data_IF_409270611759
#
_entry.id   IF_409270611759
#
_cell.length_a   1.000
_cell.length_b   1.000
_cell.length_c   1.000
_cell.angle_alpha   90.00
_cell.angle_beta   90.00
_cell.angle_gamma   90.00
#
_symmetry.space_group_name_H-M   'P 1'
#
loop_
_entity.id
_entity.type
_entity.pdbx_description
1 polymer ?
#
# COMPACT_ATOMS: atom_id res chain seq x y z
N UNK A 1 17.86 -3.36 29.92
CA UNK A 1 17.78 -2.78 28.97
C UNK A 1 16.65 -2.87 28.23
N UNK A 2 16.64 -1.63 27.14
CA UNK A 2 15.10 -1.83 26.21
C UNK A 2 15.75 -0.56 25.31
N UNK A 3 15.19 -0.55 24.21
CA UNK A 3 15.21 0.19 22.59
C UNK A 3 13.93 0.34 22.30
N UNK A 4 13.97 2.14 21.96
CA UNK A 4 13.17 2.54 21.14
C UNK A 4 13.50 3.04 19.99
N UNK A 5 12.85 2.78 18.47
CA UNK A 5 12.73 3.32 17.21
C UNK A 5 12.20 4.32 16.56
N UNK A 6 12.80 5.61 16.07
CA UNK A 6 12.18 7.12 15.99
C UNK A 6 11.19 6.84 14.28
N UNK A 7 9.97 6.89 14.14
CA UNK A 7 9.13 6.37 13.36
C UNK A 7 8.19 7.83 13.16
N UNK A 8 8.42 8.56 11.74
CA UNK A 8 7.36 9.54 12.00
C UNK A 8 7.89 10.77 13.00
N UNK A 9 9.01 10.77 13.64
CA UNK A 9 9.23 12.39 14.50
C UNK A 9 8.89 11.38 15.96
N UNK A 10 8.38 9.97 16.23
CA UNK A 10 8.04 9.91 17.37
C UNK A 10 8.95 8.04 17.55
N UNK A 11 9.39 8.25 18.80
CA UNK A 11 10.02 7.46 19.74
C UNK A 11 9.17 6.31 20.01
N UNK A 12 9.07 4.91 19.38
CA UNK A 12 8.49 3.69 19.94
C UNK A 12 9.55 2.83 20.28
N UNK A 13 9.13 2.40 21.15
CA UNK A 13 9.78 0.99 21.76
C UNK A 13 9.49 -0.16 21.21
N UNK A 14 10.79 -0.69 20.90
CA UNK A 14 10.56 -2.26 20.20
C UNK A 14 11.59 -3.11 20.51
N UNK A 15 12.32 -3.20 21.66
CA UNK A 15 12.37 -3.88 22.08
C UNK A 15 12.90 -4.08 23.53
N UNK A 16 13.01 -5.10 24.16
CA UNK A 16 13.15 -4.85 25.77
C UNK A 16 13.98 -6.36 26.27
N UNK A 17 14.72 -6.24 27.47
CA UNK A 17 15.75 -6.89 27.34
C UNK A 17 15.56 -7.09 29.25
N UNK A 18 15.23 -8.17 30.08
CA UNK A 18 15.17 -7.99 31.30
C UNK A 18 14.32 -7.57 31.90
N UNK A 19 12.81 -7.52 31.34
CA UNK A 19 11.59 -6.20 31.61
C UNK A 19 11.09 -7.63 32.78
N UNK A 20 10.54 -7.10 33.48
CA UNK A 20 9.29 -7.68 34.44
C UNK A 20 8.13 -8.53 34.11
N UNK A 21 7.41 -6.75 33.23
CA UNK A 21 6.43 -7.05 32.28
C UNK A 21 6.51 -6.29 30.67
N UNK A 22 5.80 -7.02 29.89
CA UNK A 22 5.53 -5.85 28.74
C UNK A 22 5.46 -4.53 28.68
N UNK A 23 4.58 -4.12 29.84
CA UNK A 23 4.14 -2.47 30.05
C UNK A 23 4.86 -1.42 28.78
N UNK A 24 5.91 -1.45 28.96
CA UNK A 24 6.84 -0.35 28.09
C UNK A 24 6.69 -0.99 26.52
N UNK A 25 6.16 -2.24 25.98
CA UNK A 25 6.64 -2.82 24.40
C UNK A 25 5.32 -2.19 23.83
N UNK A 26 6.34 -1.08 22.52
CA UNK A 26 5.08 -0.64 21.49
C UNK A 26 5.03 0.77 22.16
N UNK A 27 5.56 1.36 23.55
CA UNK A 27 5.09 2.78 23.89
C UNK A 27 5.50 3.50 22.62
N UNK A 28 4.77 4.20 22.78
CA UNK A 28 4.87 5.53 21.60
C UNK A 28 5.13 7.39 22.65
N UNK A 29 6.22 7.34 22.29
CA UNK A 29 6.43 8.65 22.90
C UNK A 29 6.92 9.77 22.14
N UNK A 30 6.43 11.01 22.18
CA UNK A 30 6.38 11.80 21.16
C UNK A 30 8.00 12.56 21.27
N UNK A 31 8.37 13.38 20.99
CA UNK A 31 9.56 14.43 21.40
C UNK A 31 9.35 15.18 22.50
N UNK A 32 10.43 15.59 23.28
CA UNK A 32 10.20 16.22 24.74
C UNK A 32 9.57 15.69 25.55
N UNK A 33 8.64 14.48 25.00
CA UNK A 33 7.91 13.81 26.43
C UNK A 33 8.87 12.77 27.31
N UNK A 34 8.93 12.54 28.53
CA UNK A 34 9.84 11.61 29.26
C UNK A 34 10.83 11.49 29.08
N UNK A 35 11.99 10.61 29.50
CA UNK A 35 13.28 10.75 29.45
C UNK A 35 13.76 10.57 27.90
N UNK A 36 13.02 9.71 26.76
CA UNK A 36 13.06 9.21 25.66
C UNK A 36 12.87 10.67 24.83
N UNK A 37 11.97 10.91 25.04
CA UNK A 37 11.88 11.99 24.35
C UNK A 37 12.77 13.43 24.51
N UNK A 38 12.99 13.80 25.52
CA UNK A 38 14.46 14.48 26.11
C UNK A 38 15.38 14.14 25.44
N UNK A 39 15.86 13.28 25.45
CA UNK A 39 17.16 12.37 25.04
C UNK A 39 17.17 12.39 23.72
N UNK A 40 16.47 12.24 22.75
CA UNK A 40 15.96 12.24 21.58
C UNK A 40 16.06 14.12 20.87
N UNK A 41 15.50 14.62 21.48
CA UNK A 41 15.25 16.13 20.99
C UNK A 41 16.93 16.61 21.55
N UNK A 42 17.75 16.49 22.37
CA UNK A 42 18.95 16.68 22.92
C UNK A 42 19.96 16.71 22.35
N UNK A 43 19.92 15.55 21.26
CA UNK A 43 21.14 14.74 20.94
C UNK A 43 22.21 13.84 21.70
N UNK A 44 22.03 13.78 23.23
CA UNK A 44 23.25 13.84 24.01
C UNK A 44 22.37 12.82 25.10
N UNK A 45 23.10 12.09 25.95
CA UNK A 45 22.67 11.43 27.37
C UNK A 45 21.88 11.73 27.82
N UNK A 46 21.08 11.20 28.63
CA UNK A 46 20.50 11.88 29.81
C UNK A 46 19.38 10.73 31.08
N UNK A 47 20.33 10.82 32.41
CA UNK A 47 19.77 10.37 33.07
C UNK A 47 19.19 10.55 34.19
N UNK A 48 18.52 9.97 34.81
CA UNK A 48 17.49 10.19 36.47
C UNK A 48 17.88 8.97 37.45
N UNK A 49 18.00 9.42 38.48
CA UNK A 49 18.60 9.26 39.45
C UNK A 49 17.16 8.08 40.17
N UNK A 50 16.13 8.68 39.92
CA UNK A 50 14.79 8.39 40.46
C UNK A 50 13.62 8.84 39.42
N UNK A 51 13.39 8.10 38.75
CA UNK A 51 12.15 8.45 38.01
C UNK A 51 10.87 9.07 38.08
N UNK A 52 10.26 8.29 39.54
CA UNK A 52 9.06 9.04 40.35
C UNK A 52 9.32 10.12 41.03
N UNK A 53 10.62 10.88 40.98
CA UNK A 53 10.79 12.05 41.36
C UNK A 53 11.39 12.97 40.37
N UNK A 54 11.31 12.84 39.18
CA UNK A 54 12.46 13.52 38.41
C UNK A 54 11.85 14.76 37.58
N UNK A 55 12.04 16.03 38.39
CA UNK A 55 11.35 17.42 38.05
C UNK A 55 11.85 17.29 36.42
N UNK A 56 12.70 16.55 36.11
CA UNK A 56 13.14 17.11 34.73
C UNK A 56 13.19 16.31 33.50
N UNK A 57 11.83 15.67 33.35
CA UNK A 57 11.44 14.72 32.90
C UNK A 57 9.71 14.92 33.05
N UNK A 58 8.92 14.39 31.74
CA UNK A 58 7.67 14.92 31.93
C UNK A 58 6.89 13.01 32.43
N UNK A 59 5.93 12.38 33.43
CA UNK A 59 5.50 11.93 33.64
C UNK A 59 4.66 11.20 33.24
N UNK A 60 3.87 11.71 32.11
CA UNK A 60 2.90 10.39 31.09
C UNK A 60 2.93 8.83 31.00
N UNK A 61 4.15 9.05 31.61
CA UNK A 61 4.94 7.08 31.71
C UNK A 61 4.52 6.48 32.58
N UNK A 62 4.46 7.29 33.58
CA UNK A 62 4.65 6.46 35.22
C UNK A 62 4.27 5.29 35.87
N UNK A 63 2.86 4.60 34.75
CA UNK A 63 2.24 3.89 35.39
C UNK A 63 2.82 2.30 34.61
N UNK A 64 3.41 2.79 33.30
CA UNK A 64 4.21 1.57 32.42
C UNK A 64 5.32 1.11 33.01
N UNK A 65 5.89 2.56 33.51
CA UNK A 65 7.47 2.33 33.98
C UNK A 65 7.35 2.09 35.61
N UNK A 66 6.10 2.08 36.07
CA UNK A 66 6.41 1.87 37.65
C UNK A 66 5.43 0.22 37.82
N UNK A 67 4.64 -0.32 36.81
CA UNK A 67 4.67 -1.26 36.79
C UNK A 67 5.96 -2.83 36.19
N UNK A 68 6.75 -1.78 35.47
CA UNK A 68 8.48 -2.64 35.20
C UNK A 68 9.33 -2.24 36.54
N UNK A 69 9.06 -1.35 37.23
CA UNK A 69 9.72 -0.99 38.64
C UNK A 69 10.72 -0.37 38.70
N UNK A 70 11.19 0.70 37.26
CA UNK A 70 12.24 1.47 37.31
C UNK A 70 12.57 2.48 37.73
N UNK A 71 13.51 2.67 38.38
CA UNK A 71 13.62 3.74 39.60
C UNK A 71 14.72 5.06 38.92
N UNK A 72 15.77 4.27 38.41
CA UNK A 72 17.14 4.94 37.77
C UNK A 72 16.99 4.63 36.33
N UNK A 73 17.29 5.50 35.60
CA UNK A 73 17.45 5.71 34.08
C UNK A 73 18.28 6.08 33.58
N UNK A 74 18.65 5.62 32.25
CA UNK A 74 19.75 6.66 31.85
C UNK A 74 19.11 6.25 29.83
N UNK A 75 18.86 7.23 29.20
CA UNK A 75 18.36 7.14 27.72
C UNK A 75 19.89 7.92 26.81
N UNK A 76 20.27 7.49 25.90
CA UNK A 76 21.33 7.13 25.07
C UNK A 76 20.52 7.34 23.73
N UNK A 77 20.79 8.57 23.07
CA UNK A 77 20.69 8.73 21.52
C UNK A 77 21.51 8.26 20.56
N UNK A 78 21.05 7.46 19.90
CA UNK A 78 21.04 6.14 18.44
C UNK A 78 21.35 7.72 17.42
N UNK A 79 22.45 8.11 17.09
CA UNK A 79 22.24 9.16 15.92
C UNK A 79 22.94 8.46 14.58
N UNK A 80 22.06 8.35 13.34
CA UNK A 80 22.43 7.54 12.13
C UNK A 80 22.70 8.71 11.05
N UNK A 81 23.59 9.21 10.14
CA UNK A 81 23.86 10.34 9.47
C UNK A 81 23.31 12.03 10.29
N UNK A 82 23.86 11.81 11.77
CA UNK A 82 23.49 13.47 11.68
C UNK A 82 21.71 13.30 12.51
N UNK A 83 20.84 12.49 11.84
CA UNK A 83 19.87 12.34 12.71
C UNK A 83 19.64 11.02 13.99
N UNK A 84 18.76 11.65 14.81
CA UNK A 84 18.41 10.31 16.29
C UNK A 84 17.25 9.51 15.34
N UNK A 85 18.20 8.18 15.35
CA UNK A 85 17.54 7.08 14.44
C UNK A 85 16.63 5.97 15.78
N UNK A 86 17.22 5.99 16.69
CA UNK A 86 16.74 5.19 17.83
C UNK A 86 17.08 6.46 19.12
N UNK A 87 16.70 5.30 20.80
CA UNK A 87 16.88 5.33 21.90
C UNK A 87 17.15 4.43 22.53
N UNK A 88 18.44 4.12 23.37
CA UNK A 88 18.91 3.18 24.04
C UNK A 88 18.36 3.21 25.50
N UNK A 89 17.99 2.70 25.99
CA UNK A 89 17.76 2.84 27.59
C UNK A 89 18.45 1.93 28.33
N UNK A 90 18.98 1.98 29.32
CA UNK A 90 19.68 1.59 30.56
C UNK A 90 18.29 1.89 32.07
N UNK A 91 18.18 0.79 32.66
CA UNK A 91 17.25 0.97 33.64
C UNK A 91 17.38 -0.30 34.58
N UNK A 92 17.56 0.62 36.16
CA UNK A 92 17.42 -0.20 37.37
C UNK A 92 16.30 0.37 38.20
N UNK A 93 16.06 -1.50 39.35
CA UNK A 93 14.86 -1.17 40.23
C UNK A 93 15.54 -0.76 41.34
N UNK A 94 16.44 0.41 41.42
CA UNK A 94 17.01 1.04 42.24
C UNK A 94 17.15 2.40 42.56
N UNK A 95 16.88 3.37 43.19
CA UNK A 95 17.68 4.80 43.40
C UNK A 95 19.01 4.93 43.05
N UNK A 96 19.46 4.74 42.06
CA UNK A 96 20.92 4.82 41.98
C UNK A 96 21.51 6.24 40.82
N UNK A 97 22.76 6.45 40.73
CA UNK A 97 23.11 7.42 39.77
C UNK A 97 24.33 6.60 39.17
N UNK A 98 23.85 6.70 38.19
CA UNK A 98 24.55 5.98 37.09
C UNK A 98 26.08 6.40 36.81
N UNK A 99 27.03 5.97 37.13
CA UNK A 99 28.35 6.61 37.24
C UNK A 99 28.96 6.66 35.45
N UNK A 100 29.89 7.24 35.22
CA UNK A 100 30.25 8.19 33.96
C UNK A 100 30.70 6.63 32.91
N UNK A 101 31.60 5.70 33.62
CA UNK A 101 31.63 4.08 32.86
C UNK A 101 30.65 3.05 32.49
N UNK A 102 29.54 3.66 33.29
CA UNK A 102 28.37 2.93 32.68
C UNK A 102 27.33 3.61 31.64
N UNK A 103 27.72 4.34 31.72
CA UNK A 103 27.38 5.65 30.71
C UNK A 103 28.15 5.51 29.53
N UNK A 104 29.50 5.32 29.51
CA UNK A 104 30.14 5.66 28.18
C UNK A 104 30.29 4.30 27.78
N UNK A 105 30.24 2.60 28.22
CA UNK A 105 29.58 1.99 27.64
C UNK A 105 28.14 1.80 27.19
N UNK A 106 27.41 2.22 27.63
CA UNK A 106 25.55 2.18 26.60
C UNK A 106 26.26 2.88 25.39
N UNK A 107 27.11 4.24 25.75
CA UNK A 107 27.32 5.11 24.77
C UNK A 107 27.96 4.43 23.37
N UNK A 108 28.91 3.81 23.61
CA UNK A 108 29.46 2.67 22.93
C UNK A 108 28.56 1.55 22.23
N UNK A 109 27.73 1.08 23.20
CA UNK A 109 27.22 0.12 22.18
C UNK A 109 25.84 0.64 21.33
N UNK A 110 25.60 2.17 21.66
CA UNK A 110 24.45 2.39 21.08
C UNK A 110 25.45 2.94 19.17
N UNK A 111 26.71 3.12 19.59
CA UNK A 111 27.43 2.90 18.02
C UNK A 111 27.17 2.08 17.93
N UNK A 112 27.66 0.76 18.17
CA UNK A 112 27.02 -0.76 17.31
C UNK A 112 25.85 -0.78 16.95
N UNK A 113 24.58 -0.08 17.64
CA UNK A 113 24.03 -0.18 17.02
C UNK A 113 23.40 0.61 15.84
N UNK A 114 24.08 1.77 15.79
CA UNK A 114 23.89 2.85 14.72
C UNK A 114 24.47 2.18 13.32
N UNK A 115 25.74 1.74 13.39
CA UNK A 115 26.27 1.02 12.27
C UNK A 115 25.35 -0.22 11.44
N UNK A 116 24.72 -0.43 12.75
CA UNK A 116 23.55 -1.96 12.51
C UNK A 116 22.48 -1.31 11.51
N UNK A 117 22.30 0.06 12.21
CA UNK A 117 20.60 0.22 11.87
C UNK A 117 21.12 1.18 10.08
N UNK A 118 22.74 1.88 10.00
CA UNK A 118 22.99 2.26 9.28
C UNK A 118 23.11 1.07 7.75
N UNK A 119 23.56 0.12 8.21
CA UNK A 119 23.73 -0.75 7.02
C UNK A 119 22.46 -1.16 7.03
N UNK A 120 21.07 -1.76 7.48
CA UNK A 120 20.00 -2.29 7.41
C UNK A 120 18.89 -1.29 6.81
N UNK A 121 19.29 0.20 6.71
CA UNK A 121 18.64 1.16 5.65
C UNK A 121 19.17 1.40 4.43
N UNK A 122 20.74 0.82 4.14
CA UNK A 122 21.24 0.86 3.31
C UNK A 122 20.81 -0.56 1.86
N UNK A 123 20.96 -1.62 3.20
CA UNK A 123 20.09 -3.26 2.49
C UNK A 123 18.56 -2.63 1.94
N UNK A 124 17.73 -1.71 2.89
CA UNK A 124 16.55 -1.36 2.64
C UNK A 124 16.16 -0.52 1.09
N UNK A 125 17.08 0.26 0.83
CA UNK A 125 17.17 0.97 -0.26
C UNK A 125 17.43 0.66 -1.39
N UNK A 126 18.55 -0.42 -1.06
CA UNK A 126 19.23 -0.75 -2.26
C UNK A 126 17.63 -1.84 -2.83
N UNK A 127 16.90 -2.81 -1.78
CA UNK A 127 15.86 -3.41 -2.04
C UNK A 127 14.57 -2.77 -2.91
N UNK A 128 14.72 -1.47 -2.42
CA UNK A 128 13.64 -0.24 -2.74
C UNK A 128 14.14 0.04 -4.51
N UNK A 129 14.91 0.27 -4.63
CA UNK A 129 15.91 0.96 -5.92
C UNK A 129 15.58 -0.39 -6.85
N UNK A 130 16.19 -1.59 -6.23
CA UNK A 130 15.89 -2.81 -7.39
C UNK A 130 14.73 -2.95 -7.21
N UNK A 131 13.34 -2.88 -6.69
CA UNK A 131 11.78 -2.83 -6.99
C UNK A 131 11.50 -1.63 -8.15
N UNK A 132 11.81 -0.49 -7.96
CA UNK A 132 11.71 0.78 -8.57
C UNK A 132 12.52 0.62 -10.01
N UNK A 133 13.42 -0.15 -10.15
CA UNK A 133 13.97 -0.60 -11.65
C UNK A 133 13.27 -1.58 -12.27
N UNK A 134 12.58 -2.99 -11.69
CA UNK A 134 11.75 -3.94 -11.93
C UNK A 134 10.25 -3.32 -12.12
N UNK A 135 9.68 -2.40 -11.64
CA UNK A 135 8.83 -1.33 -12.07
C UNK A 135 8.81 -0.53 -13.36
N UNK A 136 9.82 0.36 -13.10
CA UNK A 136 10.34 1.27 -14.34
C UNK A 136 9.86 0.59 -15.55
N UNK A 137 8.90 0.50 -16.87
CA UNK A 137 8.51 -0.05 -17.91
C UNK A 137 10.07 0.04 -18.73
N UNK A 138 10.59 -0.75 -19.20
CA UNK A 138 11.65 -1.26 -19.78
C UNK A 138 11.27 -0.59 -21.44
N UNK A 139 12.05 -0.46 -21.67
CA UNK A 139 11.75 0.05 -23.17
C UNK A 139 12.21 -1.05 -23.99
N UNK A 140 11.04 -2.02 -24.30
CA UNK A 140 11.12 -3.13 -25.02
C UNK A 140 9.74 -2.56 -25.80
N UNK A 141 9.44 -3.00 -27.18
CA UNK A 141 8.69 -2.70 -27.90
C UNK A 141 7.23 -2.13 -27.21
N UNK A 142 6.43 -1.03 -27.21
CA UNK A 142 5.66 -0.87 -26.33
C UNK A 142 4.55 -1.36 -26.63
N UNK A 143 3.56 -1.76 -25.99
CA UNK A 143 2.57 -2.50 -25.81
C UNK A 143 1.65 -1.94 -27.50
N UNK A 144 1.77 -0.39 -27.15
CA UNK A 144 1.15 0.36 -28.25
C UNK A 144 1.60 0.16 -30.09
N UNK A 145 2.62 -0.47 -29.57
CA UNK A 145 3.50 -0.69 -31.17
C UNK A 145 3.35 -1.66 -31.95
N UNK A 146 2.98 -2.72 -30.69
CA UNK A 146 2.52 -4.28 -30.61
C UNK A 146 1.33 -4.34 -31.44
N UNK A 147 0.57 -3.65 -31.01
CA UNK A 147 -1.48 -3.59 -30.82
C UNK A 147 -1.17 -2.94 -32.44
N UNK A 148 -0.16 -1.90 -32.32
CA UNK A 148 -0.29 -1.41 -34.55
C UNK A 148 -0.23 -2.61 -35.35
N UNK A 149 1.05 -3.15 -35.02
CA UNK A 149 1.54 -4.47 -36.07
C UNK A 149 0.87 -5.37 -36.37
N UNK A 150 -0.36 -5.88 -35.18
CA UNK A 150 -1.42 -6.73 -34.90
C UNK A 150 -2.15 -6.11 -35.74
N UNK A 151 -2.88 -4.79 -35.36
CA UNK A 151 -3.91 -4.54 -36.10
C UNK A 151 -3.68 -4.18 -37.95
N UNK A 152 -2.05 -3.81 -38.13
CA UNK A 152 -1.70 -3.74 -39.47
C UNK A 152 -1.68 -5.19 -39.93
N UNK A 153 -1.63 -6.32 -39.68
CA UNK A 153 -1.52 -7.49 -39.95
C UNK A 153 -2.84 -7.78 -40.39
N UNK A 154 -3.42 -8.11 -39.50
CA UNK A 154 -5.54 -8.21 -39.59
C UNK A 154 -5.71 -7.44 -41.00
N UNK A 155 -5.74 -6.22 -40.76
CA UNK A 155 -5.97 -4.99 -41.84
C UNK A 155 -5.51 -5.56 -43.36
N UNK A 156 -4.09 -6.13 -43.31
CA UNK A 156 -3.65 -6.56 -44.64
C UNK A 156 -4.19 -8.25 -45.06
N UNK A 157 -4.40 -9.03 -44.43
CA UNK A 157 -5.07 -10.19 -44.09
C UNK A 157 -6.10 -10.06 -44.91
N UNK A 158 -7.26 -9.29 -44.99
CA UNK A 158 -8.86 -9.14 -45.55
C UNK A 158 -8.71 -9.01 -47.08
N UNK A 159 -7.56 -9.45 -47.97
CA UNK A 159 -7.24 -9.35 -49.18
C UNK A 159 -6.54 -10.63 -49.84
N UNK A 160 -6.73 -11.64 -48.87
CA UNK A 160 -5.62 -12.57 -49.06
C UNK A 160 -6.76 -13.82 -49.56
N UNK A 161 -6.97 -14.36 -50.46
CA UNK A 161 -7.77 -15.66 -50.64
C UNK A 161 -7.38 -17.03 -50.26
N UNK A 162 -6.37 -16.98 -49.37
CA UNK A 162 -6.53 -18.64 -48.43
C UNK A 162 -7.02 -18.43 -47.07
N UNK A 163 -8.00 -19.02 -46.80
CA UNK A 163 -9.09 -19.12 -45.65
C UNK A 163 -7.95 -20.11 -44.52
N UNK A 164 -6.96 -20.35 -44.89
CA UNK A 164 -7.05 -21.24 -43.83
C UNK A 164 -5.26 -20.55 -43.11
N UNK A 165 -4.53 -19.29 -44.05
CA UNK A 165 -3.30 -18.48 -43.48
C UNK A 165 -4.13 -17.66 -42.63
N UNK A 166 -5.12 -16.63 -43.28
CA UNK A 166 -6.10 -15.92 -42.68
C UNK A 166 -6.51 -16.26 -40.89
N UNK A 167 -6.73 -17.54 -41.16
CA UNK A 167 -7.26 -18.19 -40.26
C UNK A 167 -6.40 -18.38 -38.95
N UNK A 168 -5.21 -19.16 -39.16
CA UNK A 168 -4.37 -19.23 -38.42
C UNK A 168 -3.00 -17.69 -38.36
N UNK A 169 -3.18 -16.45 -39.17
CA UNK A 169 -2.83 -15.29 -38.88
C UNK A 169 -3.73 -14.66 -37.64
N UNK A 170 -4.96 -14.64 -38.08
CA UNK A 170 -5.96 -13.77 -37.00
C UNK A 170 -5.80 -15.05 -35.33
N UNK A 171 -5.77 -16.00 -35.12
CA UNK A 171 -5.33 -16.50 -34.34
C UNK A 171 -4.34 -16.23 -33.33
N UNK A 172 -2.59 -16.07 -34.28
CA UNK A 172 -2.06 -15.85 -33.85
C UNK A 172 -1.64 -14.23 -33.09
N UNK A 173 -2.45 -13.46 -33.71
CA UNK A 173 -2.59 -12.10 -33.26
C UNK A 173 -3.74 -11.72 -32.40
N UNK A 174 -4.31 -12.30 -32.21
CA UNK A 174 -5.10 -12.33 -31.56
C UNK A 174 -4.82 -13.05 -29.43
N UNK A 175 -3.82 -14.07 -29.31
CA UNK A 175 -2.96 -14.70 -28.81
C UNK A 175 -2.19 -13.37 -27.90
N UNK A 176 -1.05 -12.65 -29.44
CA UNK A 176 -0.47 -11.64 -29.01
C UNK A 176 -1.33 -10.93 -28.59
N UNK A 177 -2.41 -10.40 -28.42
CA UNK A 177 -3.41 -9.08 -28.11
C UNK A 177 -3.45 -9.17 -26.46
N UNK A 178 -4.16 -10.78 -26.63
CA UNK A 178 -4.62 -11.01 -25.02
C UNK A 178 -3.22 -11.00 -24.04
N UNK A 179 -2.53 -11.71 -24.59
CA UNK A 179 -0.97 -11.74 -23.81
C UNK A 179 -0.43 -10.23 -23.23
N UNK A 180 -0.38 -9.20 -24.16
CA UNK A 180 -0.47 -7.88 -24.26
C UNK A 180 -1.46 -6.95 -23.29
N UNK A 181 -2.52 -7.53 -22.91
CA UNK A 181 -3.61 -7.51 -22.21
C UNK A 181 -3.46 -7.07 -20.92
N UNK A 182 -2.83 -8.12 -20.21
CA UNK A 182 -2.11 -8.69 -18.74
C UNK A 182 -2.42 -7.55 -18.00
N UNK A 183 -3.88 -7.88 -16.85
CA UNK A 183 -4.18 -7.32 -15.99
C UNK A 183 -4.95 -6.07 -16.19
N UNK A 184 -6.00 -5.56 -16.92
CA UNK A 184 -6.94 -4.97 -17.02
C UNK A 184 -7.92 -6.09 -15.41
N UNK A 185 -7.66 -5.16 -14.61
CA UNK A 185 -8.80 -5.50 -13.72
C UNK A 185 -10.30 -5.30 -14.14
N UNK A 186 -10.54 -7.52 -14.27
CA UNK A 186 -11.81 -7.73 -14.76
C UNK A 186 -12.73 -7.39 -12.81
N UNK A 187 -13.19 -6.12 -13.98
CA UNK A 187 -14.35 -6.00 -13.11
C UNK A 187 -15.45 -7.60 -13.01
N UNK A 188 -16.20 -8.13 -12.41
CA UNK A 188 -16.87 -9.43 -12.48
C UNK A 188 -17.84 -8.94 -13.13
N UNK A 189 -18.33 -9.63 -14.48
CA UNK A 189 -19.34 -9.27 -15.49
C UNK A 189 -20.54 -8.80 -14.75
N UNK A 190 -21.13 -7.83 -15.05
CA UNK A 190 -22.45 -7.26 -14.64
C UNK A 190 -23.64 -8.07 -14.58
N UNK A 191 -24.23 -8.64 -13.34
CA UNK A 191 -25.15 -9.60 -13.29
C UNK A 191 -26.07 -8.65 -14.24
N UNK A 192 -27.03 -9.04 -15.72
CA UNK A 192 -27.66 -8.51 -16.20
C UNK A 192 -28.64 -9.57 -15.95
N UNK A 193 -30.09 -9.18 -15.73
CA UNK A 193 -31.46 -9.76 -15.82
C UNK A 193 -31.69 -10.34 -16.91
N UNK A 194 -32.35 -11.26 -17.19
CA UNK A 194 -32.92 -11.71 -18.74
C UNK A 194 -33.84 -10.42 -19.26
N UNK A 195 -34.64 -10.00 -18.29
CA UNK A 195 -35.17 -8.66 -18.32
C UNK A 195 -34.73 -7.59 -19.20
N UNK A 196 -33.51 -7.30 -18.71
CA UNK A 196 -32.10 -6.38 -18.71
C UNK A 196 -31.23 -6.68 -20.97
N UNK A 197 -31.20 -8.30 -20.39
CA UNK A 197 -30.73 -8.99 -21.55
C UNK A 197 -31.49 -8.38 -22.53
N UNK A 198 -33.25 -8.41 -22.63
CA UNK A 198 -34.26 -8.24 -24.01
C UNK A 198 -34.22 -6.68 -24.19
N UNK A 199 -33.92 -6.40 -23.35
CA UNK A 199 -34.00 -4.61 -23.37
C UNK A 199 -32.48 -4.09 -24.16
N UNK A 200 -31.60 -4.92 -23.82
CA UNK A 200 -30.61 -5.01 -24.38
C UNK A 200 -30.16 -4.99 -25.98
N UNK A 201 -31.25 -6.04 -26.63
CA UNK A 201 -31.16 -7.01 -27.49
C UNK A 201 -31.84 -6.11 -28.52
N UNK A 202 -33.24 -5.28 -27.71
CA UNK A 202 -34.30 -4.97 -28.77
C UNK A 202 -32.96 -3.16 -28.80
N UNK A 203 -32.68 -2.89 -27.98
CA UNK A 203 -31.89 -1.62 -28.21
C UNK A 203 -30.73 -1.70 -28.87
N UNK A 204 -30.09 -2.45 -28.91
CA UNK A 204 -29.07 -3.32 -30.00
C UNK A 204 -29.92 -2.91 -31.49
N UNK A 205 -30.68 -3.26 -32.09
CA UNK A 205 -31.60 -3.47 -32.73
C UNK A 205 -32.12 -2.71 -33.37
N UNK A 206 -31.69 -1.21 -32.88
CA UNK A 206 -32.07 0.15 -32.75
C UNK A 206 -33.67 0.67 -32.76
N UNK A 207 -34.92 -0.17 -31.65
CA UNK A 207 -35.68 0.55 -31.29
C UNK A 207 -35.98 1.29 -30.36
N UNK A 208 -36.43 2.04 -30.35
CA UNK A 208 -36.83 3.40 -29.27
C UNK A 208 -37.36 2.89 -27.67
N UNK A 209 -37.21 3.53 -27.20
CA UNK A 209 -37.84 2.81 -25.86
C UNK A 209 -39.49 2.46 -26.16
N UNK A 210 -40.44 3.19 -26.20
CA UNK A 210 -41.35 2.88 -26.76
C UNK A 210 -41.78 1.69 -27.59
N UNK A 211 -40.88 1.51 -28.16
CA UNK A 211 -40.91 0.69 -29.37
C UNK A 211 -40.89 -1.23 -28.50
N UNK A 212 -39.59 -0.91 -27.79
CA UNK A 212 -39.10 -1.59 -27.00
C UNK A 212 -40.37 -1.91 -25.83
N UNK A 213 -40.89 -0.70 -25.01
CA UNK A 213 -42.30 -1.05 -24.26
C UNK A 213 -43.31 -2.14 -25.21
N UNK A 214 -43.59 -1.96 -26.44
CA UNK A 214 -44.87 -2.42 -26.74
C UNK A 214 -44.26 -3.77 -27.19
N UNK A 215 -42.80 -4.33 -27.61
CA UNK A 215 -42.85 -5.54 -28.30
C UNK A 215 -42.46 -6.11 -26.66
N UNK A 216 -42.02 -5.76 -25.10
CA UNK A 216 -42.21 -6.40 -24.28
C UNK A 216 -43.43 -6.35 -23.38
N UNK A 217 -44.24 -5.87 -23.67
CA UNK A 217 -45.25 -5.68 -22.90
C UNK A 217 -45.59 -5.26 -21.80
N UNK A 218 -44.98 -4.14 -21.44
CA UNK A 218 -44.38 -3.37 -20.41
C UNK A 218 -44.86 -1.46 -20.22
N UNK A 219 -44.56 -1.03 -19.18
CA UNK A 219 -44.53 0.13 -19.83
C UNK A 219 -43.01 0.82 -20.28
N UNK A 220 -43.16 2.27 -20.77
CA UNK A 220 -42.17 3.26 -20.95
C UNK A 220 -41.12 3.23 -20.02
N UNK A 221 -41.86 3.65 -18.73
CA UNK A 221 -41.19 3.60 -17.48
C UNK A 221 -40.44 2.20 -17.13
N UNK A 222 -40.78 1.15 -17.03
CA UNK A 222 -40.31 0.47 -16.73
C UNK A 222 -38.89 -0.08 -17.67
N UNK A 223 -38.60 0.38 -19.29
CA UNK A 223 -37.57 0.18 -19.80
C UNK A 223 -36.66 1.15 -19.74
N UNK A 224 -37.17 2.86 -19.82
CA UNK A 224 -36.26 3.54 -18.91
C UNK A 224 -35.38 3.08 -17.47
N UNK A 225 -36.70 2.26 -16.49
CA UNK A 225 -35.61 1.53 -15.36
C UNK A 225 -33.99 1.10 -15.53
N UNK A 226 -35.09 -0.23 -17.00
CA UNK A 226 -34.31 -1.18 -17.22
C UNK A 226 -32.72 -1.02 -17.80
N UNK A 227 -32.99 0.30 -18.68
CA UNK A 227 -31.70 1.50 -19.12
C UNK A 227 -31.05 1.88 -18.13
N UNK A 228 -31.54 2.75 -17.19
CA UNK A 228 -30.70 3.19 -15.95
C UNK A 228 -29.90 2.06 -15.32
N UNK A 229 -30.63 0.52 -14.91
CA UNK A 229 -30.00 -0.42 -14.11
C UNK A 229 -28.49 -0.88 -15.12
N UNK A 230 -28.61 -0.75 -16.28
CA UNK A 230 -27.87 -1.46 -17.28
C UNK A 230 -26.52 -0.41 -17.51
N UNK A 231 -26.89 0.64 -17.49
CA UNK A 231 -25.77 1.98 -17.77
C UNK A 231 -25.28 2.25 -16.08
N UNK A 232 -25.91 2.00 -15.28
CA UNK A 232 -25.09 1.63 -14.16
C UNK A 232 -24.49 0.36 -13.79
N UNK A 233 -24.49 -0.67 -14.22
CA UNK A 233 -24.28 -2.09 -14.21
C UNK A 233 -22.63 -1.93 -14.90
N UNK A 234 -22.88 -1.22 -16.32
CA UNK A 234 -21.86 -1.51 -17.06
C UNK A 234 -20.78 -0.04 -17.04
N UNK A 235 -21.05 0.85 -16.12
CA UNK A 235 -20.47 2.08 -15.62
C UNK A 235 -20.70 3.58 -16.86
N UNK A 236 -21.38 3.23 -17.56
CA UNK A 236 -21.48 4.28 -18.50
C UNK A 236 -22.88 4.90 -18.72
N UNK A 237 -22.55 6.53 -19.28
CA UNK A 237 -23.45 7.58 -19.30
C UNK A 237 -24.58 7.42 -20.53
N UNK A 238 -24.88 6.70 -21.55
CA UNK A 238 -25.33 6.25 -22.21
C UNK A 238 -25.86 4.89 -22.66
N UNK A 239 -27.25 5.07 -23.56
CA UNK A 239 -27.60 3.36 -24.10
C UNK A 239 -26.79 3.23 -24.88
N UNK A 240 -26.78 3.43 -25.78
CA UNK A 240 -25.67 3.24 -26.85
C UNK A 240 -24.17 2.67 -26.45
N UNK A 241 -23.45 3.60 -25.07
CA UNK A 241 -22.43 3.14 -24.51
C UNK A 241 -22.78 1.71 -23.78
N UNK A 242 -24.02 1.37 -23.50
CA UNK A 242 -24.62 0.15 -22.56
C UNK A 242 -24.29 -0.50 -23.72
N UNK A 243 -24.78 -0.97 -24.60
CA UNK A 243 -24.93 -1.64 -26.19
C UNK A 243 -23.52 -2.11 -26.46
N UNK A 244 -22.70 -0.99 -26.39
CA UNK A 244 -21.49 -1.35 -26.50
C UNK A 244 -20.42 -2.00 -25.68
N UNK A 245 -20.47 -1.81 -24.58
CA UNK A 245 -20.13 -2.06 -23.44
C UNK A 245 -20.82 -3.96 -23.34
N UNK A 246 -21.81 -3.81 -23.65
CA UNK A 246 -22.21 -5.59 -23.66
C UNK A 246 -21.75 -6.30 -24.33
N UNK A 247 -21.56 -5.73 -25.97
CA UNK A 247 -20.74 -7.07 -27.07
C UNK A 247 -19.11 -6.55 -26.58
N UNK A 248 -18.35 -5.82 -25.98
CA UNK A 248 -17.33 -6.22 -25.29
C UNK A 248 -17.34 -7.03 -24.45
N UNK A 249 -17.78 -6.72 -23.71
CA UNK A 249 -18.38 -8.25 -22.54
C UNK A 249 -18.79 -9.61 -22.78
N UNK A 250 -18.96 -9.68 -24.34
CA UNK A 250 -19.34 -10.87 -24.87
C UNK A 250 -20.75 -11.17 -24.16
N UNK A 251 -21.96 -10.26 -23.50
CA UNK A 251 -23.24 -10.37 -23.30
C UNK A 251 -24.54 -10.58 -24.18
N UNK A 252 -23.79 -9.73 -25.44
CA UNK A 252 -24.63 -9.64 -27.15
C UNK A 252 -23.33 -10.03 -27.74
N UNK A 253 -24.08 -11.21 -28.81
CA UNK A 253 -23.43 -11.50 -30.12
C UNK A 253 -23.68 -10.20 -31.31
#
# INVERSE_FOLDING_TARGET
MFAGRVVAGSLRISCLRGNRCDALQGLSLPPEVGLGGRAMTLGRPVSVRDYSTASGITHEHDIAVGWEGLRALVAIPVAVRGEVAAVLYGGVRAVVQFGDQVVAQLVSAGYGLARELESSSERQRRIAQLRAAAAAPAPGLRCADLREVAEQLMAGMANTSDGALRDEVRHTCQRLLAALGGQSDAFPPPVVSARELDVLNLAAAGCSDAEIAEQLDVTVGAVQGAVRNLRRAFGVRSRYAAVAAARRAGVLS
#
